data_IF_606736342422
#
_entry.id   IF_606736342422
#
_cell.length_a   1.000
_cell.length_b   1.000
_cell.length_c   1.000
_cell.angle_alpha   90.00
_cell.angle_beta   90.00
_cell.angle_gamma   90.00
#
_symmetry.space_group_name_H-M   'P 1'
#
loop_
_entity.id
_entity.type
_entity.pdbx_description
1 polymer ?
#
# COMPACT_ATOMS: atom_id res chain seq x y z
N UNK A 1 -4.11 5.09 -4.60
CA UNK A 1 -3.82 5.11 -6.27
C UNK A 1 -4.17 4.22 -7.12
N UNK A 2 -4.62 3.71 -7.87
CA UNK A 2 -5.33 3.25 -8.81
C UNK A 2 -4.68 3.54 -10.28
N UNK A 3 -4.60 2.14 -10.82
CA UNK A 3 -3.52 2.08 -12.32
C UNK A 3 -3.81 1.00 -12.45
N UNK A 4 -3.38 0.57 -13.96
CA UNK A 4 -3.45 -0.54 -14.49
C UNK A 4 -1.93 -1.66 -14.27
N UNK A 5 -1.92 -2.54 -13.98
CA UNK A 5 -0.38 -3.35 -13.92
C UNK A 5 0.69 -2.28 -14.55
N UNK A 6 1.94 -2.54 -13.91
CA UNK A 6 3.09 -1.59 -14.41
C UNK A 6 3.22 -0.71 -14.84
N UNK A 7 2.40 0.51 -14.38
CA UNK A 7 2.10 1.63 -14.46
C UNK A 7 2.70 2.55 -13.55
N UNK A 8 3.02 2.00 -12.30
CA UNK A 8 4.27 2.87 -11.36
C UNK A 8 3.93 2.91 -9.78
N UNK A 9 2.75 2.05 -9.64
CA UNK A 9 1.72 2.61 -8.44
C UNK A 9 2.69 1.95 -7.41
N UNK A 10 3.30 1.33 -6.97
CA UNK A 10 4.26 0.65 -6.33
C UNK A 10 5.56 1.79 -5.90
N UNK A 11 6.28 2.41 -7.26
CA UNK A 11 7.09 3.54 -7.37
C UNK A 11 6.85 4.27 -6.55
N UNK A 12 5.54 5.01 -6.83
CA UNK A 12 4.89 6.03 -6.22
C UNK A 12 4.99 6.54 -4.97
N UNK A 13 4.07 5.27 -4.45
CA UNK A 13 3.67 4.73 -3.02
C UNK A 13 4.92 4.90 -2.19
N UNK A 14 6.05 4.19 -2.50
CA UNK A 14 7.32 4.46 -1.74
C UNK A 14 8.43 5.61 -2.27
N UNK A 15 8.24 6.09 -2.81
CA UNK A 15 8.74 7.85 -3.25
C UNK A 15 7.61 8.71 -2.01
N UNK A 16 6.54 8.64 -1.84
CA UNK A 16 5.37 8.95 -0.41
C UNK A 16 5.78 8.45 0.20
N UNK A 17 5.82 7.49 0.52
CA UNK A 17 6.01 6.95 2.50
C UNK A 17 7.62 7.53 1.82
N UNK A 18 8.45 7.32 1.37
CA UNK A 18 9.64 7.91 2.05
C UNK A 18 10.16 9.45 2.50
N UNK A 19 9.14 9.82 1.07
CA UNK A 19 9.11 11.48 1.87
C UNK A 19 8.19 11.81 3.19
N UNK A 20 7.14 11.25 3.11
CA UNK A 20 6.19 11.68 4.50
C UNK A 20 6.88 10.89 5.87
N UNK A 21 7.65 9.37 5.64
CA UNK A 21 8.05 8.65 6.62
C UNK A 21 8.99 9.55 7.85
N UNK A 22 9.52 10.72 7.73
CA UNK A 22 9.83 11.42 9.21
C UNK A 22 9.03 11.99 9.77
N UNK A 23 7.97 12.48 9.28
CA UNK A 23 6.92 13.08 10.01
C UNK A 23 6.24 11.70 10.84
N UNK A 24 6.31 10.90 10.96
CA UNK A 24 5.57 9.63 11.53
C UNK A 24 6.33 9.12 12.33
N UNK A 25 6.07 8.43 13.85
CA UNK A 25 6.40 7.83 14.64
C UNK A 25 6.18 6.13 14.54
N UNK A 26 4.87 5.95 13.50
CA UNK A 26 4.43 4.74 13.85
C UNK A 26 3.89 4.98 11.71
N UNK A 27 4.71 3.48 11.30
CA UNK A 27 4.48 3.76 9.76
C UNK A 27 5.01 2.46 9.56
N UNK A 28 4.23 1.96 8.18
CA UNK A 28 4.59 0.57 7.58
C UNK A 28 4.60 0.38 6.40
N UNK A 29 4.95 -0.25 5.48
CA UNK A 29 4.89 -0.52 3.75
C UNK A 29 4.67 -2.03 3.54
N UNK A 30 3.26 -1.74 3.53
CA UNK A 30 2.75 -3.78 3.65
C UNK A 30 3.12 -4.16 1.91
N UNK A 31 4.01 -4.53 1.31
CA UNK A 31 3.99 -4.66 -0.05
C UNK A 31 3.68 -6.17 -0.49
N UNK A 32 3.49 -5.91 -1.51
CA UNK A 32 2.58 -7.13 -2.52
C UNK A 32 1.60 -7.68 -1.37
N UNK A 33 0.39 -7.04 -1.03
CA UNK A 33 -1.13 -7.43 -0.65
C UNK A 33 -1.36 -8.63 -1.73
N UNK A 34 -1.32 -8.46 -3.03
CA UNK A 34 -1.60 -9.19 -4.37
C UNK A 34 -1.86 -10.85 -3.98
N UNK A 35 -2.77 -11.57 -3.67
CA UNK A 35 -2.79 -13.17 -3.37
C UNK A 35 -2.43 -13.33 -2.35
N UNK A 36 -2.23 -12.68 -1.18
CA UNK A 36 -1.42 -12.86 0.31
C UNK A 36 -2.98 -13.67 1.02
N UNK A 37 -4.43 -13.45 0.11
CA UNK A 37 -5.38 -14.11 0.54
C UNK A 37 -5.64 -15.27 0.12
N UNK A 38 -5.63 -16.36 0.25
CA UNK A 38 -5.56 -17.72 0.27
C UNK A 38 -6.86 -17.70 -0.86
N UNK A 39 -5.90 -19.15 -2.29
CA UNK A 39 -6.59 -19.58 -3.22
C UNK A 39 -7.34 -20.28 -2.73
N UNK A 40 -7.74 -20.86 -1.62
CA UNK A 40 -8.75 -21.87 -1.16
C UNK A 40 -10.02 -21.73 -0.46
N UNK A 41 -10.74 -21.33 -0.72
CA UNK A 41 -11.90 -20.47 -0.07
C UNK A 41 -12.37 -21.81 1.15
N UNK A 42 -11.28 -21.33 2.12
CA UNK A 42 -11.20 -22.28 3.31
C UNK A 42 -10.63 -21.04 4.81
N UNK A 43 -11.34 -20.90 5.38
CA UNK A 43 -11.61 -19.82 6.58
C UNK A 43 -10.82 -18.64 6.92
N UNK A 44 -11.51 -17.50 5.74
CA UNK A 44 -11.35 -16.37 5.89
C UNK A 44 -10.77 -15.57 7.03
N UNK A 45 -11.38 -15.98 8.69
CA UNK A 45 -10.94 -15.59 9.67
C UNK A 45 -9.57 -15.55 10.04
N UNK A 46 -8.58 -16.86 10.19
CA UNK A 46 -7.44 -17.26 10.15
C UNK A 46 -6.62 -15.84 8.90
N UNK A 47 -7.07 -15.79 7.81
CA UNK A 47 -6.14 -15.00 6.98
C UNK A 47 -6.62 -13.58 7.01
N UNK A 48 -7.41 -12.78 8.09
CA UNK A 48 -7.58 -11.55 8.40
C UNK A 48 -6.73 -11.53 9.73
N UNK A 49 -6.58 -12.64 10.15
CA UNK A 49 -5.49 -13.09 11.62
C UNK A 49 -4.33 -12.56 11.48
N UNK A 50 -3.36 -13.23 10.43
CA UNK A 50 -2.19 -13.24 9.92
C UNK A 50 -2.04 -12.17 9.33
N UNK A 51 -3.50 -11.39 7.91
CA UNK A 51 -2.81 -9.87 7.88
C UNK A 51 -2.30 -8.82 9.11
N UNK A 52 -3.63 -8.78 10.35
CA UNK A 52 -3.74 -7.81 11.09
C UNK A 52 -2.30 -8.15 12.01
N UNK A 53 -1.84 -9.89 12.28
CA UNK A 53 -0.51 -9.60 13.12
C UNK A 53 0.57 -9.14 12.14
N UNK A 54 0.66 -9.45 10.89
CA UNK A 54 1.81 -8.81 10.08
C UNK A 54 1.84 -7.51 10.34
N UNK A 55 0.73 -6.69 9.88
CA UNK A 55 0.64 -4.90 9.96
C UNK A 55 1.32 -4.83 11.66
N UNK A 56 0.80 -5.01 12.29
CA UNK A 56 1.31 -4.61 13.95
C UNK A 56 2.76 -5.21 14.45
N UNK A 57 2.82 -6.22 13.55
CA UNK A 57 4.34 -6.87 14.03
C UNK A 57 5.24 -5.83 13.61
N UNK A 58 4.97 -5.59 12.06
CA UNK A 58 5.64 -4.30 11.08
C UNK A 58 5.71 -2.94 11.57
N UNK A 59 4.57 -2.36 12.21
CA UNK A 59 4.63 -0.82 12.78
C UNK A 59 5.20 -0.73 13.85
N UNK A 60 4.93 -1.63 14.55
CA UNK A 60 5.60 -1.79 16.01
C UNK A 60 7.11 -1.81 16.39
N UNK A 61 7.54 -3.00 15.41
CA UNK A 61 8.40 -3.64 15.03
C UNK A 61 9.12 -4.62 16.04
N UNK A 62 8.14 -5.29 16.10
CA UNK A 62 8.01 -6.80 17.63
C UNK A 62 7.70 -7.72 16.41
N UNK A 63 8.78 -8.43 16.49
CA UNK A 63 8.31 -9.67 16.03
C UNK A 63 7.07 -10.77 16.89
N UNK A 64 6.94 -11.33 15.93
CA UNK A 64 6.07 -12.59 16.40
C UNK A 64 4.79 -12.42 17.21
N UNK A 65 4.51 -11.11 17.08
CA UNK A 65 3.55 -10.84 17.18
C UNK A 65 1.92 -11.16 17.37
N UNK A 66 1.80 -12.43 18.67
CA UNK A 66 0.39 -13.49 18.38
C UNK A 66 -1.12 -12.29 18.33
N UNK A 67 -1.66 -12.22 18.16
CA UNK A 67 -3.07 -11.65 18.04
C UNK A 67 -3.87 -12.81 17.72
N UNK A 68 -5.38 -12.49 18.90
CA UNK A 68 -6.11 -13.79 19.17
C UNK A 68 -7.79 -13.63 18.53
N UNK A 69 -7.82 -11.88 18.36
CA UNK A 69 -9.04 -11.86 17.59
C UNK A 69 -8.93 -10.82 16.52
N UNK A 70 -10.06 -10.66 15.90
CA UNK A 70 -9.74 -9.65 14.82
C UNK A 70 -10.39 -8.25 15.04
N UNK A 71 -9.82 -6.84 14.86
CA UNK A 71 -9.91 -5.67 16.11
C UNK A 71 -8.29 -4.87 16.57
N UNK A 72 -7.36 -6.23 16.53
CA UNK A 72 -6.26 -6.46 17.30
C UNK A 72 -5.38 -4.16 16.62
N UNK A 73 -5.93 -4.39 15.32
CA UNK A 73 -5.05 -3.00 14.83
C UNK A 73 -5.90 -1.44 15.03
N UNK A 74 -6.98 -1.84 14.96
CA UNK A 74 -8.21 -0.75 16.21
C UNK A 74 -7.62 -0.77 17.61
N UNK A 75 -7.80 -1.49 18.35
CA UNK A 75 -7.46 -1.45 19.82
C UNK A 75 -6.13 -1.20 19.90
N UNK A 76 -4.70 -1.31 19.05
CA UNK A 76 -3.32 -1.13 18.90
C UNK A 76 -3.21 0.81 18.54
N UNK A 77 -3.90 0.73 17.24
CA UNK A 77 -3.58 2.01 17.02
C UNK A 77 -4.79 3.24 16.68
N UNK A 78 -5.55 3.08 17.37
CA UNK A 78 -6.94 4.12 17.18
C UNK A 78 -6.68 5.29 17.90
N UNK A 79 -5.92 5.35 18.96
CA UNK A 79 -5.43 6.69 19.32
C UNK A 79 -3.69 6.54 18.90
N UNK A 80 -3.06 6.30 18.12
CA UNK A 80 -1.75 6.33 17.21
C UNK A 80 -2.33 7.12 15.65
N UNK A 81 -1.13 8.31 15.51
CA UNK A 81 -0.72 8.68 13.91
C UNK A 81 0.35 7.73 13.40
N UNK A 82 -0.35 7.59 12.75
CA UNK A 82 0.14 6.51 11.68
C UNK A 82 0.17 6.58 10.29
N UNK A 83 1.56 6.20 9.74
CA UNK A 83 1.21 6.26 8.29
C UNK A 83 1.50 4.57 7.40
N UNK A 84 0.81 4.59 7.04
CA UNK A 84 0.66 3.23 6.20
C UNK A 84 0.24 3.07 5.03
N UNK A 85 1.18 2.24 4.25
CA UNK A 85 0.84 1.78 2.73
C UNK A 85 0.37 0.57 2.45
N UNK A 86 -0.84 0.13 1.82
CA UNK A 86 -0.70 -1.24 1.62
C UNK A 86 -0.99 -1.60 -0.06
N UNK A 87 -0.09 -2.03 -0.42
CA UNK A 87 0.38 -1.97 -1.76
C UNK A 87 -0.17 -3.09 -2.51
N UNK A 88 -0.50 -3.17 -3.74
CA UNK A 88 -1.36 -4.21 -4.41
C UNK A 88 -2.44 -4.57 -4.17
N UNK A 89 -3.52 -4.29 -2.98
CA UNK A 89 -4.79 -4.71 -2.54
C UNK A 89 -5.07 -5.36 -3.83
N UNK A 90 -5.95 -5.98 -3.75
CA UNK A 90 -6.60 -7.22 -5.36
C UNK A 90 -7.93 -7.73 -4.46
N UNK A 91 -8.23 -7.83 -3.28
CA UNK A 91 -9.55 -8.07 -2.44
C UNK A 91 -9.92 -7.37 -1.76
N UNK A 92 -11.29 -7.08 -0.97
CA UNK A 92 -11.73 -5.94 -0.53
C UNK A 92 -11.69 -6.94 0.81
N UNK A 93 -11.41 -8.16 1.09
CA UNK A 93 -11.49 -8.02 2.78
C UNK A 93 -9.73 -8.13 3.28
N UNK A 94 -9.05 -7.82 2.15
CA UNK A 94 -7.91 -7.43 2.86
C UNK A 94 -8.04 -6.04 3.38
N UNK A 95 -8.46 -5.35 2.57
CA UNK A 95 -8.57 -3.76 3.27
C UNK A 95 -9.73 -3.92 4.10
N UNK A 96 -11.03 -4.64 4.27
CA UNK A 96 -10.82 -4.65 5.48
C UNK A 96 -11.03 -4.72 6.67
N UNK A 97 -9.63 -6.36 6.82
CA UNK A 97 -8.59 -6.90 7.75
C UNK A 97 -7.83 -5.91 8.27
N UNK A 98 -7.43 -4.94 7.65
CA UNK A 98 -6.15 -4.03 7.38
C UNK A 98 -6.91 -2.45 7.87
N UNK A 99 -8.04 -2.17 7.49
CA UNK A 99 -7.98 -0.27 7.32
C UNK A 99 -9.92 -0.29 7.49
N UNK A 100 -10.45 -1.16 7.70
CA UNK A 100 -11.83 -1.18 7.69
C UNK A 100 -12.58 0.33 7.95
N UNK A 101 -11.99 0.89 8.63
CA UNK A 101 -12.53 2.29 9.03
C UNK A 101 -11.73 3.31 9.21
N UNK A 102 -11.97 4.52 9.26
CA UNK A 102 -10.92 6.13 9.64
C UNK A 102 -10.88 5.78 11.01
N UNK A 103 -11.74 5.53 11.87
CA UNK A 103 -12.69 5.43 13.49
C UNK A 103 -10.74 4.56 13.90
N UNK A 104 -10.35 3.57 13.17
CA UNK A 104 -9.60 2.59 13.67
C UNK A 104 -7.89 2.88 13.98
N UNK A 105 -7.63 3.95 13.49
CA UNK A 105 -6.79 5.21 13.24
C UNK A 105 -6.75 6.70 14.10
N UNK A 106 -5.44 6.82 14.59
CA UNK A 106 -5.84 8.21 15.23
C UNK A 106 -5.20 9.59 14.48
N UNK A 107 -6.32 10.64 15.16
CA UNK A 107 -6.29 11.80 13.95
C UNK A 107 -4.63 12.37 13.17
N UNK A 108 -4.89 12.45 12.10
CA UNK A 108 -3.89 12.79 11.28
C UNK A 108 -2.85 11.95 10.74
N UNK A 109 -3.19 10.24 10.78
CA UNK A 109 -3.06 9.40 9.97
C UNK A 109 -3.08 9.40 9.04
N UNK A 110 -2.65 8.67 7.87
CA UNK A 110 -2.07 8.52 6.64
C UNK A 110 -2.57 7.14 6.16
N UNK A 111 -3.47 6.54 5.26
CA UNK A 111 -3.44 5.66 5.18
C UNK A 111 -3.82 5.80 3.02
N UNK A 112 -2.17 5.05 2.86
CA UNK A 112 -1.96 4.88 0.96
C UNK A 112 -2.86 3.30 0.56
N UNK A 113 -3.12 3.09 -0.44
CA UNK A 113 -3.69 2.01 -0.65
C UNK A 113 -3.45 2.20 -2.47
N UNK A 114 -2.74 0.87 -2.70
CA UNK A 114 -2.41 1.06 -4.20
C UNK A 114 -3.37 -0.44 -4.22
N UNK A 115 -4.03 -0.29 -5.43
CA UNK A 115 -4.65 -1.33 -6.72
C UNK A 115 -5.12 -1.02 -7.74
N UNK A 116 -4.96 -2.28 -8.60
CA UNK A 116 -5.42 -2.10 -9.80
C UNK A 116 -7.05 -2.19 -10.22
N UNK A 117 -8.16 -2.48 -8.90
CA UNK A 117 -9.21 -2.52 -9.04
C UNK A 117 -9.82 -1.51 -8.41
N UNK A 118 -10.33 -0.76 -9.69
CA UNK A 118 -11.52 0.79 -8.69
C UNK A 118 -12.45 -0.07 -7.25
N UNK A 119 -13.04 -0.90 -8.15
CA UNK A 119 -14.43 -1.44 -7.37
C UNK A 119 -14.23 -1.73 -5.39
N UNK A 120 -12.79 -2.25 -5.44
CA UNK A 120 -12.27 -2.00 -3.82
C UNK A 120 -12.41 -0.52 -3.20
N UNK A 121 -11.69 0.14 -3.95
CA UNK A 121 -11.84 1.86 -3.17
C UNK A 121 -13.28 2.45 -2.80
N UNK A 122 -13.88 2.18 -4.07
CA UNK A 122 -15.39 2.22 -3.88
C UNK A 122 -16.39 2.04 -2.81
N UNK A 123 -15.84 0.76 -2.28
CA UNK A 123 -16.65 -0.13 -1.38
C UNK A 123 -16.53 0.32 0.24
N UNK A 124 -15.02 0.95 -0.14
CA UNK A 124 -14.63 1.55 0.77
C UNK A 124 -14.70 2.79 1.69
N UNK A 125 -15.18 3.59 0.03
CA UNK A 125 -16.10 5.53 0.33
C UNK A 125 -14.54 6.23 0.46
N UNK A 126 -13.15 5.48 -0.37
CA UNK A 126 -12.50 6.60 -0.72
C UNK A 126 -12.59 7.57 -1.59
N UNK A 127 -12.70 8.82 -1.22
CA UNK A 127 -13.11 9.91 -1.73
C UNK A 127 -11.96 10.85 -2.65
N UNK A 128 -10.78 10.19 -2.23
CA UNK A 128 -9.31 11.23 -2.71
C UNK A 128 -8.68 9.75 -3.85
N UNK A 129 -9.11 9.66 -4.81
CA UNK A 129 -8.50 8.72 -5.74
C UNK A 129 -7.30 9.58 -6.56
N UNK A 130 -6.38 8.80 -6.62
CA UNK A 130 -5.34 9.30 -7.35
C UNK A 130 -5.24 8.61 -8.55
N UNK A 131 -5.24 8.45 -9.97
CA UNK A 131 -5.40 7.93 -11.11
C UNK A 131 -3.62 8.28 -11.81
N UNK A 132 -2.72 7.24 -11.96
CA UNK A 132 -1.91 7.05 -12.78
C UNK A 132 -1.66 6.99 -13.63
N UNK A 133 -1.60 7.86 -14.70
CA UNK A 133 -1.52 8.25 -16.03
C UNK A 133 -0.13 7.66 -16.55
N UNK A 134 -0.51 7.57 -18.01
CA UNK A 134 0.80 6.81 -18.37
C UNK A 134 1.35 7.99 -18.81
N UNK A 135 2.67 8.35 -18.57
CA UNK A 135 3.90 9.12 -18.82
C UNK A 135 3.87 9.72 -20.17
N UNK A 136 4.20 11.04 -20.66
CA UNK A 136 4.59 11.71 -21.87
C UNK A 136 5.07 10.58 -22.77
N UNK A 137 5.44 11.08 -23.80
CA UNK A 137 6.36 10.23 -24.54
C UNK A 137 8.01 10.77 -24.35
N UNK A 138 8.34 12.55 -24.10
CA UNK A 138 9.58 12.56 -23.35
C UNK A 138 9.54 11.73 -21.67
N UNK A 139 9.04 11.66 -20.86
CA UNK A 139 8.96 10.65 -19.52
C UNK A 139 9.34 10.00 -19.73
N UNK A 140 8.06 8.94 -20.57
CA UNK A 140 8.72 7.61 -21.09
C UNK A 140 10.06 7.52 -21.65
N UNK A 141 10.95 8.57 -22.60
CA UNK A 141 11.80 8.39 -23.27
C UNK A 141 12.98 8.05 -21.95
N UNK A 142 13.07 9.22 -21.65
CA UNK A 142 13.71 9.33 -20.13
C UNK A 142 13.65 8.37 -19.32
N UNK A 143 12.20 7.65 -18.68
CA UNK A 143 12.60 6.30 -18.51
C UNK A 143 13.31 5.20 -18.91
N UNK A 144 12.77 5.25 -19.99
CA UNK A 144 14.01 3.96 -20.56
C UNK A 144 15.53 4.43 -20.54
N UNK A 145 16.14 5.35 -20.80
CA UNK A 145 17.16 6.00 -20.67
C UNK A 145 17.84 5.83 -19.26
N UNK A 146 16.66 5.97 -17.99
CA UNK A 146 17.51 5.69 -16.82
C UNK A 146 17.58 4.86 -16.38
N UNK A 147 16.59 3.73 -17.25
CA UNK A 147 16.67 1.92 -17.25
C UNK A 147 18.10 1.82 -18.06
N UNK A 148 18.32 1.74 -19.19
CA UNK A 148 19.13 1.46 -19.88
C UNK A 148 20.52 1.82 -19.83
N UNK A 149 20.71 3.25 -19.77
CA UNK A 149 21.92 4.00 -19.50
C UNK A 149 22.34 4.99 -18.43
N UNK A 150 21.23 4.88 -16.89
CA UNK A 150 21.75 4.92 -16.36
C UNK A 150 21.68 7.06 -16.42
N UNK A 151 21.03 7.44 -17.22
CA UNK A 151 21.02 9.04 -17.58
C UNK A 151 19.65 9.55 -18.18
N UNK A 152 19.59 10.59 -17.99
CA UNK A 152 18.33 11.18 -18.45
C UNK A 152 17.64 11.09 -19.99
N UNK A 153 18.47 10.97 -20.37
CA UNK A 153 19.12 10.78 -21.89
C UNK A 153 19.85 9.75 -22.95
N UNK A 154 19.70 9.67 -24.20
CA UNK A 154 19.95 8.45 -24.64
C UNK A 154 21.47 8.84 -24.79
N UNK A 155 22.50 7.53 -24.64
CA UNK A 155 23.75 7.61 -24.85
C UNK A 155 24.21 8.25 -27.09
N UNK A 156 25.17 8.91 -26.91
CA UNK A 156 25.72 9.49 -28.53
C UNK A 156 25.49 7.88 -29.53
N UNK A 157 24.38 7.96 -30.21
CA UNK A 157 24.49 6.94 -31.29
C UNK A 157 23.66 5.76 -31.02
N UNK A 158 22.45 6.52 -29.88
CA UNK A 158 20.87 5.73 -29.83
C UNK A 158 19.80 6.95 -29.52
N UNK A 159 20.10 8.16 -30.24
CA UNK A 159 19.06 9.21 -30.75
C UNK A 159 17.75 8.75 -31.13
#
# INVERSE_FOLDING_TARGET
IQGPAGIGKTTIARALFNQLSPDFQLKCFMGNLKGSYGSNGMDDHNSKLCLQSQLLSEILKQKDLKIHHLGAVKEWLQEQRVLIVLDDVDDLEQLDALAKEPSWFGLGSCIVVTTEDRKILKAHWVENIYHVGYPSEEEALEILCLSAFKQSSPCDGFE
#
